data_IF_498520798593
#
_entry.id   IF_498520798593
#
_cell.length_a   1.000
_cell.length_b   1.000
_cell.length_c   1.000
_cell.angle_alpha   90.00
_cell.angle_beta   90.00
_cell.angle_gamma   90.00
#
_symmetry.space_group_name_H-M   'P 1'
#
loop_
_entity.id
_entity.type
_entity.pdbx_description
1 polymer ?
#
# COMPACT_ATOMS: atom_id res chain seq x y z
N UNK A 1 -0.45 -8.91 -10.56
CA UNK A 1 -1.21 -8.61 -9.47
C UNK A 1 -0.73 -9.24 -8.28
N UNK A 2 -0.32 -8.92 -7.29
CA UNK A 2 0.06 -9.63 -6.19
C UNK A 2 -0.46 -10.74 -5.50
N UNK A 3 -0.55 -11.79 -5.71
CA UNK A 3 -1.06 -12.99 -5.53
C UNK A 3 -1.70 -13.11 -4.17
N UNK A 4 -1.09 -12.55 -2.87
CA UNK A 4 -1.02 -12.30 -1.71
C UNK A 4 -2.34 -11.59 -1.59
N UNK A 5 -3.12 -10.36 -2.28
CA UNK A 5 -4.11 -9.77 -1.45
C UNK A 5 -3.39 -7.73 -1.31
N UNK A 6 -3.82 -7.28 -1.26
CA UNK A 6 -3.54 -5.80 -0.71
C UNK A 6 -4.11 -5.75 0.57
N UNK A 7 -3.67 -5.00 1.81
CA UNK A 7 -4.03 -3.86 3.10
C UNK A 7 -3.76 -2.50 2.55
N UNK A 8 -4.71 -1.96 2.49
CA UNK A 8 -4.69 -0.19 2.50
C UNK A 8 -5.68 0.42 3.48
N UNK A 9 -4.78 1.50 3.79
CA UNK A 9 -5.37 2.82 4.77
C UNK A 9 -6.69 3.29 3.87
N UNK A 10 -7.90 3.78 4.47
CA UNK A 10 -8.59 4.85 3.98
C UNK A 10 -8.04 6.03 4.40
N UNK A 11 -7.61 6.76 3.08
CA UNK A 11 -6.62 8.13 3.25
C UNK A 11 -7.52 8.76 2.91
N UNK A 12 -8.71 8.88 1.84
CA UNK A 12 -9.27 9.99 0.99
C UNK A 12 -10.66 10.07 1.53
N UNK A 13 -11.20 9.63 2.23
CA UNK A 13 -12.53 9.47 2.92
C UNK A 13 -12.63 9.44 4.00
N UNK A 14 -12.79 9.81 5.28
CA UNK A 14 -13.71 9.53 7.03
C UNK A 14 -14.00 8.58 6.90
N UNK A 15 -14.79 8.36 6.48
CA UNK A 15 -15.44 6.81 6.70
C UNK A 15 -15.58 6.37 4.98
N UNK A 16 -15.88 5.05 5.47
CA UNK A 16 -16.24 4.07 4.15
C UNK A 16 -17.17 2.52 4.09
N UNK A 17 -17.85 2.31 3.78
CA UNK A 17 -18.28 1.02 3.47
C UNK A 17 -17.93 0.01 2.42
N UNK A 18 -17.51 -1.30 2.80
CA UNK A 18 -17.27 -2.14 2.12
C UNK A 18 -17.87 -3.67 2.24
N UNK A 19 -17.91 -4.02 1.32
CA UNK A 19 -17.97 -5.33 1.27
C UNK A 19 -18.01 -6.54 2.64
N UNK A 20 -18.72 -7.19 3.26
CA UNK A 20 -18.21 -8.31 4.28
C UNK A 20 -17.20 -8.92 3.93
N UNK A 21 -16.52 -9.48 2.86
CA UNK A 21 -15.66 -10.20 2.30
C UNK A 21 -14.65 -9.48 2.48
N UNK A 22 -14.37 -8.14 2.74
CA UNK A 22 -13.01 -7.37 3.47
C UNK A 22 -12.94 -7.87 4.84
N UNK A 23 -11.60 -7.96 5.17
CA UNK A 23 -11.54 -7.94 6.91
C UNK A 23 -11.22 -6.21 7.05
N UNK A 24 -11.72 -5.50 7.74
CA UNK A 24 -11.95 -4.09 8.38
C UNK A 24 -10.61 -3.79 9.67
N UNK A 25 -10.27 -3.28 9.76
CA UNK A 25 -9.16 -3.33 11.26
C UNK A 25 -8.98 -1.55 11.26
N UNK A 26 -8.72 -1.77 12.64
CA UNK A 26 -7.77 -0.44 13.35
C UNK A 26 -6.75 -0.54 13.78
N UNK A 27 -5.49 0.22 13.62
CA UNK A 27 -4.21 -0.49 14.07
C UNK A 27 -4.63 -0.19 15.33
N UNK A 28 -4.32 -0.41 16.45
CA UNK A 28 -3.95 -0.09 18.12
C UNK A 28 -2.86 0.60 18.97
N UNK A 29 -1.49 0.13 18.30
CA UNK A 29 -0.39 -0.47 18.93
C UNK A 29 0.68 -0.01 17.94
N UNK A 30 0.18 0.60 17.18
CA UNK A 30 1.55 0.50 16.01
C UNK A 30 1.23 1.81 15.28
N UNK A 31 2.54 2.60 14.51
CA UNK A 31 2.45 3.87 14.09
C UNK A 31 1.35 3.36 12.66
N UNK A 32 0.80 4.07 12.01
CA UNK A 32 -0.28 3.90 10.92
C UNK A 32 0.70 4.48 9.46
N UNK A 33 1.35 5.32 9.24
CA UNK A 33 1.98 5.47 8.34
C UNK A 33 3.07 4.57 7.90
N UNK A 34 4.18 3.87 8.88
CA UNK A 34 4.40 3.08 9.01
C UNK A 34 4.19 1.41 8.07
N UNK A 35 2.76 1.27 9.18
CA UNK A 35 1.98 0.19 9.04
C UNK A 35 1.31 0.10 7.78
N UNK A 36 1.30 1.39 6.56
CA UNK A 36 0.65 1.13 5.41
C UNK A 36 1.76 0.96 4.56
N UNK A 37 3.41 1.29 4.85
CA UNK A 37 4.36 1.04 4.02
C UNK A 37 5.15 -0.86 4.36
N UNK A 38 4.45 -0.97 5.27
CA UNK A 38 5.09 -2.45 5.53
C UNK A 38 4.38 -3.09 4.82
N UNK A 39 2.67 -2.89 4.48
CA UNK A 39 2.02 -3.88 3.83
C UNK A 39 1.87 -3.25 2.28
N UNK A 40 2.66 -2.12 2.05
CA UNK A 40 3.33 -1.73 0.32
C UNK A 40 4.44 -2.57 -0.12
N UNK A 41 4.93 -3.37 1.25
CA UNK A 41 5.84 -4.39 0.59
C UNK A 41 5.46 -5.62 1.06
N UNK A 42 6.89 -6.73 1.02
CA UNK A 42 6.53 -8.21 0.27
C UNK A 42 6.63 -8.99 2.03
N UNK A 43 7.09 -8.38 2.57
CA UNK A 43 7.77 -8.52 4.30
C UNK A 43 6.45 -10.01 4.58
N UNK A 44 5.21 -9.23 4.72
CA UNK A 44 3.74 -9.76 5.59
C UNK A 44 3.71 -11.27 4.28
N UNK A 45 3.88 -10.96 3.26
CA UNK A 45 3.23 -12.31 2.07
C UNK A 45 3.71 -13.58 2.81
N UNK A 46 4.53 -14.07 3.81
CA UNK A 46 5.55 -15.49 4.05
C UNK A 46 4.41 -15.58 5.15
N UNK A 47 3.95 -14.70 5.98
CA UNK A 47 2.86 -15.22 7.16
C UNK A 47 1.76 -15.51 6.73
N UNK A 48 1.44 -14.92 5.90
CA UNK A 48 0.11 -14.69 5.44
C UNK A 48 -0.06 -15.89 4.63
N UNK A 49 1.12 -16.17 3.93
CA UNK A 49 1.19 -17.73 2.93
C UNK A 49 1.00 -19.04 3.93
N UNK A 50 1.32 -19.02 5.12
CA UNK A 50 1.15 -20.14 5.69
C UNK A 50 -0.29 -20.37 6.37
N UNK A 51 -1.41 -19.23 6.15
CA UNK A 51 -2.84 -19.19 6.99
C UNK A 51 -3.02 -19.31 5.53
N UNK A 52 -3.19 -18.86 4.05
CA UNK A 52 -3.88 -18.61 3.36
C UNK A 52 -3.91 -20.22 3.09
N UNK A 53 -5.62 -20.35 2.52
CA UNK A 53 -5.75 -21.98 1.87
C UNK A 53 -5.77 -21.39 0.31
N UNK A 54 -5.83 -21.77 -0.59
CA UNK A 54 -5.86 -22.47 -1.87
C UNK A 54 -7.37 -23.06 -1.83
N UNK A 55 -9.06 -22.68 -1.78
CA UNK A 55 -9.98 -22.92 -1.83
C UNK A 55 -10.37 -23.90 -3.44
N UNK A 56 -10.43 -25.16 -3.42
CA UNK A 56 -11.27 -25.22 -4.31
C UNK A 56 -12.23 -24.67 -5.35
N UNK A 57 -13.33 -23.73 -5.07
CA UNK A 57 -14.02 -23.24 -5.72
C UNK A 57 -13.17 -21.55 -5.96
N UNK A 58 -12.38 -21.23 -5.17
CA UNK A 58 -11.64 -19.55 -5.55
C UNK A 58 -11.17 -19.22 -6.92
N UNK A 59 -11.30 -19.95 -7.89
CA UNK A 59 -10.04 -20.05 -9.04
C UNK A 59 -8.81 -19.94 -8.91
N UNK A 60 -8.26 -20.06 -8.11
CA UNK A 60 -6.81 -20.15 -7.20
C UNK A 60 -6.83 -18.32 -6.49
N UNK A 61 -7.77 -17.83 -6.29
CA UNK A 61 -7.88 -16.97 -5.26
C UNK A 61 -7.83 -17.19 -3.66
N UNK A 62 -6.23 -16.89 -3.03
CA UNK A 62 -6.52 -16.89 -1.96
C UNK A 62 -7.31 -16.64 -1.08
N UNK A 63 -8.22 -17.43 -0.35
CA UNK A 63 -8.45 -17.00 1.38
C UNK A 63 -8.09 -17.18 2.61
N UNK A 64 -8.33 -15.96 3.41
CA UNK A 64 -7.31 -16.11 4.33
C UNK A 64 -8.49 -15.85 5.70
N UNK A 65 -8.81 -16.46 6.28
CA UNK A 65 -10.25 -16.37 7.66
C UNK A 65 -9.84 -14.87 8.27
N UNK A 66 -10.51 -13.88 8.98
CA UNK A 66 -9.93 -12.85 10.06
C UNK A 66 -9.19 -13.28 11.04
N UNK A 67 -9.58 -14.32 11.75
CA UNK A 67 -9.00 -14.84 12.71
C UNK A 67 -7.08 -14.56 11.86
N UNK A 68 -7.31 -15.69 11.61
CA UNK A 68 -5.68 -16.06 10.90
C UNK A 68 -5.31 -15.37 10.04
N UNK A 69 -5.52 -14.22 9.70
CA UNK A 69 -4.99 -13.14 9.36
C UNK A 69 -4.50 -12.24 10.65
N UNK A 70 -5.36 -11.79 11.70
CA UNK A 70 -4.66 -11.75 12.89
C UNK A 70 -3.13 -12.34 13.51
N UNK A 71 -3.68 -13.79 13.15
CA UNK A 71 -2.26 -14.20 13.83
C UNK A 71 -1.50 -14.76 13.32
N UNK A 72 -1.07 -13.79 12.06
CA UNK A 72 0.14 -13.58 11.45
C UNK A 72 0.82 -12.50 12.12
N UNK A 73 2.02 -12.88 11.82
CA UNK A 73 3.38 -12.65 12.90
C UNK A 73 4.04 -11.49 11.96
N UNK A 74 3.72 -10.20 12.69
CA UNK A 74 4.67 -9.11 11.54
C UNK A 74 6.05 -8.69 12.46
N UNK A 75 6.81 -8.76 11.37
CA UNK A 75 8.56 -8.60 11.45
C UNK A 75 8.50 -7.18 11.67
N UNK A 76 8.68 -6.27 12.86
CA UNK A 76 8.14 -4.78 13.08
C UNK A 76 9.22 -4.44 13.88
N UNK A 77 9.76 -2.97 13.55
CA UNK A 77 10.50 -2.54 14.84
C UNK A 77 9.61 -2.01 16.33
N UNK A 78 10.41 -2.35 17.35
CA UNK A 78 9.05 -2.32 18.57
C UNK A 78 9.25 -0.85 19.07
N UNK A 79 10.23 -0.03 18.33
CA UNK A 79 10.11 1.06 19.18
C UNK A 79 9.29 2.30 17.81
N UNK A 80 8.17 2.89 18.59
CA UNK A 80 7.53 3.91 18.25
C UNK A 80 7.71 5.18 17.28
N UNK A 81 8.85 5.48 18.12
CA UNK A 81 10.00 6.36 17.23
C UNK A 81 10.49 5.69 16.51
N UNK A 82 11.42 4.60 16.02
CA UNK A 82 12.03 4.21 14.81
C UNK A 82 10.67 3.79 14.05
N UNK A 83 9.20 3.76 13.77
CA UNK A 83 8.45 3.37 13.05
C UNK A 83 8.05 4.93 12.60
N UNK A 84 7.77 5.73 13.03
CA UNK A 84 7.64 6.92 13.00
C UNK A 84 8.66 7.94 11.97
N UNK A 85 9.85 7.43 12.30
CA UNK A 85 10.80 7.80 11.45
C UNK A 85 10.80 7.53 10.14
N UNK A 86 10.38 5.60 9.69
CA UNK A 86 10.58 5.07 8.68
C UNK A 86 9.40 5.96 7.82
N UNK A 87 8.22 5.55 8.93
CA UNK A 87 6.68 6.64 8.00
C UNK A 87 6.99 7.70 6.98
N UNK A 88 7.88 8.54 7.99
CA UNK A 88 7.71 10.10 7.76
C UNK A 88 8.88 9.49 6.44
N UNK A 89 9.80 8.81 6.47
CA UNK A 89 11.07 8.89 5.15
C UNK A 89 10.01 8.34 4.19
N UNK A 90 9.52 7.53 4.10
CA UNK A 90 8.89 7.00 3.08
C UNK A 90 8.02 7.70 2.26
N UNK A 91 7.33 8.76 3.19
CA UNK A 91 6.33 9.20 2.41
C UNK A 91 6.92 11.01 2.17
N UNK A 92 8.18 11.05 2.62
CA UNK A 92 9.44 12.52 2.07
C UNK A 92 9.05 11.65 0.59
N UNK A 93 9.77 10.34 0.62
CA UNK A 93 10.39 10.11 -0.80
C UNK A 93 8.77 9.81 -1.60
N UNK A 94 7.82 9.49 -1.53
CA UNK A 94 6.34 9.66 -2.53
C UNK A 94 6.03 10.83 -2.70
N UNK A 95 6.43 11.83 -1.57
CA UNK A 95 5.66 13.03 -1.93
C UNK A 95 6.94 13.65 -3.20
N UNK A 96 8.55 13.44 -3.17
CA UNK A 96 9.67 13.78 -3.89
C UNK A 96 9.47 13.10 -5.09
N UNK A 97 8.97 11.90 -5.28
CA UNK A 97 8.61 11.03 -6.62
C UNK A 97 7.34 11.43 -7.64
N UNK A 98 6.32 11.87 -6.46
CA UNK A 98 5.29 13.07 -7.30
C UNK A 98 5.33 14.00 -7.85
N UNK A 99 6.67 14.46 -6.84
CA UNK A 99 6.72 16.12 -7.42
C UNK A 99 7.54 15.83 -8.84
N UNK A 100 8.12 15.56 -8.76
CA UNK A 100 9.26 15.21 -10.24
C UNK A 100 8.47 14.62 -11.15
N UNK A 101 7.31 13.26 -10.84
CA UNK A 101 6.41 13.29 -11.94
C UNK A 101 5.85 14.16 -12.33
N UNK A 102 5.32 15.32 -11.48
CA UNK A 102 4.76 16.62 -11.92
C UNK A 102 5.57 17.40 -13.22
N UNK A 103 6.59 17.54 -12.68
CA UNK A 103 7.55 18.29 -13.99
C UNK A 103 7.94 17.73 -14.95
N UNK A 104 7.65 16.73 -15.12
CA UNK A 104 8.49 15.75 -15.80
C UNK A 104 7.37 15.77 -17.19
N UNK A 105 5.94 15.79 -16.53
CA UNK A 105 4.62 15.78 -17.31
C UNK A 105 4.35 17.34 -17.96
N UNK A 106 4.90 18.04 -16.81
CA UNK A 106 4.92 19.32 -17.61
C UNK A 106 5.62 19.45 -18.64
N UNK A 107 7.33 19.13 -18.38
CA UNK A 107 8.00 19.43 -19.92
C UNK A 107 7.72 18.56 -20.71
N UNK A 108 7.12 17.35 -20.68
CA UNK A 108 6.39 17.09 -21.82
C UNK A 108 5.71 17.62 -22.82
N UNK A 109 4.70 18.49 -21.99
CA UNK A 109 3.67 19.07 -22.66
C UNK A 109 4.93 20.47 -23.05
N UNK A 110 5.22 21.09 -22.56
CA UNK A 110 5.94 21.84 -23.37
C UNK A 110 6.89 21.62 -24.69
N UNK A 111 7.59 20.73 -24.61
CA UNK A 111 7.96 20.08 -25.14
C UNK A 111 7.38 20.09 -26.40
N UNK A 112 6.02 19.34 -26.34
CA UNK A 112 5.15 18.86 -27.91
C UNK A 112 4.46 20.66 -28.29
N UNK A 113 4.07 21.19 -27.57
CA UNK A 113 3.55 22.74 -27.31
C UNK A 113 4.84 23.79 -28.42
N UNK A 114 5.95 23.59 -28.20
CA UNK A 114 7.24 23.79 -28.88
C UNK A 114 7.58 23.54 -30.09
N UNK A 115 7.21 22.12 -30.21
CA UNK A 115 7.57 21.08 -31.75
C UNK A 115 6.30 21.88 -32.44
N UNK A 116 4.70 21.87 -32.49
CA UNK A 116 3.91 22.19 -32.91
C UNK A 116 3.89 23.68 -33.43
N UNK A 117 4.85 24.63 -32.56
CA UNK A 117 5.05 25.75 -33.03
C UNK A 117 6.39 25.78 -34.53
N UNK A 118 7.37 25.07 -34.27
CA UNK A 118 8.42 24.86 -35.09
C UNK A 118 7.96 24.31 -36.89
N UNK A 119 6.76 23.99 -36.85
CA UNK A 119 6.25 23.54 -37.90
C UNK A 119 4.99 24.42 -38.68
N UNK A 120 4.46 25.47 -38.03
CA UNK A 120 3.87 26.76 -38.53
C UNK A 120 4.66 27.52 -39.17
#
# INVERSE_FOLDING_TARGET
>A
MDPWGAVKRLDRYEMGVLSTLYIVFKPTNIDSDFLTKYYDGNNWHKEVSKHAAEGARNHGLLNIAASDFFETKLTIPLSKKEQEQIGLFFNNMDNLITLHQRKLDHLKEQKKALLQQMFI
#
